data_IF_742370281617
#
_entry.id   IF_742370281617
#
_cell.length_a   1.000
_cell.length_b   1.000
_cell.length_c   1.000
_cell.angle_alpha   90.00
_cell.angle_beta   90.00
_cell.angle_gamma   90.00
#
_symmetry.space_group_name_H-M   'P 1'
#
loop_
_entity.id
_entity.type
_entity.pdbx_description
1 polymer ?
#
# COMPACT_ATOMS: atom_id res chain seq x y z
N UNK A 1 6.79 1.43 -1.75
CA UNK A 1 6.55 1.89 -0.63
C UNK A 1 5.65 3.16 -0.62
N UNK A 2 4.10 3.11 0.09
CA UNK A 2 3.49 4.13 -0.06
C UNK A 2 4.02 4.97 0.84
N UNK A 3 4.06 6.67 0.71
CA UNK A 3 4.87 7.69 1.35
C UNK A 3 3.33 8.89 1.54
N UNK A 4 3.66 9.92 2.22
CA UNK A 4 2.59 11.24 2.36
C UNK A 4 1.24 10.70 2.31
N UNK A 5 0.41 11.39 0.93
CA UNK A 5 -0.72 11.11 1.09
C UNK A 5 -1.15 10.05 0.45
N UNK A 6 -0.61 9.10 -0.30
CA UNK A 6 -0.91 8.01 -0.81
C UNK A 6 -0.34 6.81 0.02
N UNK A 7 -0.07 7.29 1.35
CA UNK A 7 -0.68 6.17 2.49
C UNK A 7 -1.59 5.76 2.65
N UNK A 8 -1.80 4.34 3.08
CA UNK A 8 -3.39 3.36 3.22
C UNK A 8 -4.10 4.21 4.90
N UNK A 9 -4.00 5.35 4.89
CA UNK A 9 -4.45 5.98 5.78
C UNK A 9 -5.99 6.15 5.44
N UNK A 10 -7.05 6.90 6.25
CA UNK A 10 -8.09 7.67 5.97
C UNK A 10 -8.27 8.34 5.12
N UNK A 11 -7.34 9.31 5.36
CA UNK A 11 -7.31 10.17 4.28
C UNK A 11 -6.88 9.89 2.83
N UNK A 12 -5.87 8.98 2.70
CA UNK A 12 -4.90 8.15 1.41
C UNK A 12 -6.22 7.43 0.96
N UNK A 13 -6.93 6.47 1.53
CA UNK A 13 -8.05 5.76 1.19
C UNK A 13 -9.62 5.91 0.88
N UNK A 14 -9.64 7.68 1.19
CA UNK A 14 -10.32 8.48 0.76
C UNK A 14 -10.10 9.33 -0.79
N UNK A 15 -9.27 9.44 -0.68
CA UNK A 15 -8.45 10.07 -2.02
C UNK A 15 -8.58 9.21 -3.16
N UNK A 16 -8.36 8.16 -3.23
CA UNK A 16 -8.60 6.80 -4.00
C UNK A 16 -9.47 6.18 -4.17
N UNK A 17 -10.08 5.87 -3.03
CA UNK A 17 -11.58 5.45 -3.18
C UNK A 17 -11.02 3.84 -3.02
N UNK A 18 -9.89 3.26 -1.79
CA UNK A 18 -10.00 2.09 -1.72
C UNK A 18 -9.88 1.63 -0.25
N UNK A 19 -10.03 0.49 0.02
CA UNK A 19 -10.86 -0.25 1.24
C UNK A 19 -9.26 0.11 2.07
N UNK A 20 -9.24 -0.06 3.30
CA UNK A 20 -8.10 -0.20 4.51
C UNK A 20 -7.13 -1.16 4.19
N UNK A 21 -7.73 -2.59 3.95
CA UNK A 21 -6.69 -3.60 3.73
C UNK A 21 -6.23 -3.98 2.29
N UNK A 22 -6.52 -2.87 1.07
CA UNK A 22 -5.87 -3.33 0.24
C UNK A 22 -4.94 -2.69 -0.11
N UNK A 23 -3.87 -3.24 -0.80
CA UNK A 23 -2.85 -2.34 -1.56
C UNK A 23 -2.63 -2.21 -2.88
N UNK A 24 -3.21 -1.10 -3.56
CA UNK A 24 -3.06 -1.06 -4.54
C UNK A 24 -2.04 0.03 -5.38
N UNK A 25 -0.94 -0.10 -6.29
CA UNK A 25 0.29 0.22 -6.85
C UNK A 25 0.10 1.03 -7.79
N UNK A 26 -0.61 2.68 -8.19
CA UNK A 26 -1.07 3.35 -8.78
C UNK A 26 -0.07 3.31 -9.93
N UNK A 27 1.42 3.26 -9.59
CA UNK A 27 1.81 3.02 -11.11
C UNK A 27 2.13 1.72 -11.68
N UNK A 28 2.27 0.62 -11.20
CA UNK A 28 1.96 -0.62 -11.89
C UNK A 28 0.98 -1.45 -12.22
N UNK A 29 0.04 -0.99 -11.44
CA UNK A 29 -1.78 -1.73 -11.21
C UNK A 29 -1.38 -2.84 -10.07
N UNK A 30 -0.19 -3.61 -9.86
CA UNK A 30 -0.17 -4.59 -8.94
C UNK A 30 -1.63 -4.33 -7.56
N UNK A 31 -2.06 -5.42 -7.05
CA UNK A 31 -3.17 -5.42 -6.16
C UNK A 31 -2.89 -6.46 -5.05
N UNK A 32 -3.05 -6.74 -3.69
CA UNK A 32 -3.05 -7.24 -2.54
C UNK A 32 -3.08 -6.90 -1.59
N UNK A 33 -2.95 -8.14 -0.73
CA UNK A 33 -3.38 -7.42 0.93
C UNK A 33 -2.24 -6.25 1.61
N UNK A 34 -3.07 -5.31 1.86
CA UNK A 34 -1.87 -4.72 2.55
C UNK A 34 -0.83 -4.52 3.57
N UNK A 35 -1.41 -6.07 4.23
CA UNK A 35 -0.03 -6.83 5.41
C UNK A 35 1.10 -7.52 4.74
N UNK A 36 0.30 -8.43 4.19
CA UNK A 36 1.05 -9.01 2.81
C UNK A 36 2.16 -8.24 2.15
N UNK A 37 1.93 -7.03 1.72
CA UNK A 37 2.70 -5.92 0.79
C UNK A 37 4.16 -5.26 2.25
N UNK A 38 3.25 -4.84 3.55
CA UNK A 38 4.09 -4.64 4.07
C UNK A 38 4.98 -5.89 4.95
N UNK A 39 5.16 -6.57 4.94
CA UNK A 39 5.87 -8.19 4.70
C UNK A 39 6.98 -8.32 3.51
N UNK A 40 6.40 -8.04 2.65
CA UNK A 40 7.14 -8.21 1.51
C UNK A 40 8.41 -6.92 1.52
N UNK A 41 8.03 -5.57 2.21
CA UNK A 41 8.84 -4.60 1.76
C UNK A 41 9.61 -4.91 3.17
N UNK A 42 9.31 -5.26 4.32
CA UNK A 42 10.27 -5.66 5.73
C UNK A 42 11.60 -6.59 5.17
N UNK A 43 11.04 -7.73 4.03
CA UNK A 43 11.86 -8.69 3.54
C UNK A 43 12.53 -8.24 3.02
N UNK A 44 12.39 -7.66 1.99
CA UNK A 44 13.52 -6.76 1.26
C UNK A 44 14.51 -6.07 1.98
N UNK A 45 14.70 -5.76 2.92
CA UNK A 45 15.27 -4.97 3.94
C UNK A 45 16.13 -5.50 4.45
N UNK A 46 16.05 -6.82 4.34
CA UNK A 46 17.16 -8.13 5.13
C UNK A 46 17.63 -8.60 4.14
N UNK A 47 17.79 -8.30 3.03
CA UNK A 47 18.70 -8.47 1.46
C UNK A 47 19.44 -7.46 1.22
#
# INVERSE_FOLDING_TARGET
>A
IKTGDEKISLDGNQKHKTKHNEYICYECGAIMDRDENAVANLLALLN
#
